data_IF_171065922161
#
_entry.id   IF_171065922161
#
_cell.length_a   1.000
_cell.length_b   1.000
_cell.length_c   1.000
_cell.angle_alpha   90.00
_cell.angle_beta   90.00
_cell.angle_gamma   90.00
#
_symmetry.space_group_name_H-M   'P 1'
#
loop_
_entity.id
_entity.type
_entity.pdbx_description
1 polymer ?
#
# COMPACT_ATOMS: atom_id res chain seq x y z
N UNK A 1 34.21 15.87 -21.09
CA UNK A 1 34.03 14.18 -20.50
C UNK A 1 33.73 14.11 -19.74
N UNK A 2 32.72 13.38 -18.86
CA UNK A 2 31.85 12.69 -17.63
C UNK A 2 33.06 12.61 -16.74
N UNK A 3 32.97 13.42 -15.03
CA UNK A 3 33.31 12.39 -14.07
C UNK A 3 32.01 12.62 -13.20
N UNK A 4 31.47 10.61 -13.14
CA UNK A 4 30.03 10.73 -12.88
C UNK A 4 30.86 9.79 -10.86
N UNK A 5 30.14 10.89 -10.27
CA UNK A 5 30.81 10.40 -8.95
C UNK A 5 29.95 8.78 -8.52
N UNK A 6 31.19 8.50 -7.28
CA UNK A 6 30.78 7.05 -6.61
C UNK A 6 29.59 7.37 -5.95
N UNK A 7 28.50 6.89 -6.36
CA UNK A 7 27.05 6.66 -5.99
C UNK A 7 27.44 4.82 -4.68
N UNK A 8 27.25 5.49 -3.27
CA UNK A 8 27.51 4.60 -1.93
C UNK A 8 26.56 3.34 -2.23
N UNK A 9 27.67 2.35 -2.25
CA UNK A 9 27.43 0.64 -2.25
C UNK A 9 26.78 0.38 -0.73
N UNK A 10 26.92 0.87 0.15
CA UNK A 10 26.09 0.35 1.15
C UNK A 10 24.30 0.11 1.14
N UNK A 11 23.84 1.26 0.07
CA UNK A 11 22.10 1.43 0.00
C UNK A 11 21.55 -0.08 -0.89
N UNK A 12 22.21 -0.82 -1.58
CA UNK A 12 22.07 -1.80 -2.29
C UNK A 12 21.97 -3.18 -1.30
N UNK A 13 22.96 -3.31 -0.71
CA UNK A 13 23.30 -4.28 0.37
C UNK A 13 22.24 -4.62 1.51
N UNK A 14 21.84 -3.53 1.79
CA UNK A 14 20.49 -3.58 2.89
C UNK A 14 19.10 -4.43 2.07
N UNK A 15 18.86 -3.92 0.90
CA UNK A 15 17.74 -4.53 0.25
C UNK A 15 18.05 -5.64 -0.09
N UNK A 16 19.22 -6.09 -0.38
CA UNK A 16 19.83 -7.58 -0.82
C UNK A 16 19.91 -8.82 0.44
N UNK A 17 19.68 -8.23 1.82
CA UNK A 17 19.65 -9.10 2.57
C UNK A 17 18.48 -10.12 3.30
N UNK A 18 17.09 -8.83 3.17
CA UNK A 18 15.77 -8.97 3.52
C UNK A 18 15.19 -10.43 2.22
N UNK A 19 15.74 -10.36 0.97
CA UNK A 19 15.08 -11.47 0.03
C UNK A 19 15.78 -12.76 0.00
N UNK A 20 17.34 -12.81 0.46
CA UNK A 20 18.00 -13.77 0.94
C UNK A 20 17.65 -14.63 1.29
N UNK A 21 16.40 -14.56 2.33
CA UNK A 21 16.61 -15.95 3.60
C UNK A 21 14.93 -16.92 2.71
N UNK A 22 14.05 -16.08 1.92
CA UNK A 22 13.40 -17.01 1.36
C UNK A 22 13.63 -18.03 0.10
N UNK A 23 14.94 -17.54 -0.38
CA UNK A 23 14.98 -18.34 -1.81
C UNK A 23 16.39 -19.71 -1.00
N UNK A 24 16.46 -19.57 0.30
CA UNK A 24 17.14 -20.94 0.35
C UNK A 24 16.35 -22.41 0.98
N UNK A 25 17.01 -23.54 0.42
CA UNK A 25 16.36 -24.58 0.89
C UNK A 25 16.15 -24.85 2.17
N UNK A 26 15.15 -24.92 2.53
CA UNK A 26 13.99 -25.38 4.11
C UNK A 26 14.45 -27.06 4.04
N UNK A 27 14.32 -27.50 5.32
CA UNK A 27 14.56 -29.18 5.98
C UNK A 27 13.96 -29.89 5.09
N UNK A 28 12.49 -29.41 5.03
CA UNK A 28 11.69 -30.13 4.67
C UNK A 28 11.26 -30.24 2.59
N UNK A 29 12.06 -29.12 1.68
CA UNK A 29 12.20 -28.86 0.59
C UNK A 29 13.20 -30.22 -0.36
N UNK A 30 12.35 -30.44 -1.32
CA UNK A 30 12.62 -31.95 -2.11
C UNK A 30 13.62 -31.70 -3.19
N UNK A 31 15.25 -32.03 -2.58
CA UNK A 31 15.80 -31.30 -3.86
C UNK A 31 16.06 -32.80 -4.64
N UNK A 32 15.56 -32.50 -5.55
CA UNK A 32 15.47 -33.20 -7.02
C UNK A 32 16.81 -33.80 -7.29
N UNK A 33 17.23 -34.82 -6.80
CA UNK A 33 19.03 -35.60 -7.42
C UNK A 33 18.48 -36.62 -8.00
N UNK A 34 19.09 -36.10 -9.40
CA UNK A 34 19.20 -37.77 -10.42
C UNK A 34 20.50 -38.51 -9.59
N UNK A 35 20.31 -39.81 -9.74
CA UNK A 35 21.69 -41.01 -9.11
C UNK A 35 23.47 -40.38 -10.26
N UNK A 36 22.81 -39.49 -11.26
CA UNK A 36 24.02 -38.89 -11.67
C UNK A 36 24.74 -37.81 -11.27
N UNK A 37 25.73 -37.90 -11.18
CA UNK A 37 26.94 -36.14 -10.26
C UNK A 37 26.34 -35.42 -11.00
N UNK A 38 25.34 -34.19 -10.23
CA UNK A 38 25.41 -32.78 -10.80
C UNK A 38 26.38 -32.42 -11.58
N UNK A 39 26.18 -31.88 -12.92
CA UNK A 39 27.42 -31.46 -13.85
C UNK A 39 28.13 -30.12 -13.25
N UNK A 40 29.28 -30.24 -13.33
CA UNK A 40 29.70 -29.02 -12.95
C UNK A 40 29.04 -27.66 -13.13
N UNK A 41 28.61 -27.22 -12.08
CA UNK A 41 27.29 -26.22 -12.46
C UNK A 41 26.01 -25.91 -12.16
N UNK A 42 26.19 -27.28 -11.68
CA UNK A 42 24.32 -27.76 -11.78
C UNK A 42 24.00 -27.16 -10.20
N UNK A 43 22.81 -25.91 -10.27
CA UNK A 43 21.96 -25.41 -9.24
C UNK A 43 20.99 -26.06 -9.17
N UNK A 44 21.21 -26.78 -7.71
CA UNK A 44 20.10 -27.08 -6.81
C UNK A 44 18.84 -26.40 -6.90
N UNK A 45 17.55 -26.43 -7.18
CA UNK A 45 16.55 -25.72 -7.26
C UNK A 45 15.54 -25.89 -5.88
N UNK A 46 16.24 -25.28 -4.45
CA UNK A 46 15.65 -25.26 -3.32
C UNK A 46 14.94 -24.34 -3.12
N UNK A 47 14.31 -24.37 -1.82
CA UNK A 47 13.40 -23.41 -2.05
C UNK A 47 11.90 -23.03 -2.36
N UNK A 48 11.61 -22.01 -2.72
CA UNK A 48 10.34 -21.04 -3.31
C UNK A 48 10.61 -21.46 -4.92
N UNK A 49 11.62 -21.10 -5.15
CA UNK A 49 12.69 -21.05 -6.51
C UNK A 49 12.07 -22.93 -7.11
N UNK A 50 12.48 -23.83 -6.24
CA UNK A 50 11.75 -25.34 -6.44
C UNK A 50 10.41 -25.23 -6.60
N UNK A 51 9.78 -24.83 -5.58
CA UNK A 51 8.27 -24.94 -5.66
C UNK A 51 7.82 -23.90 -7.36
N UNK A 52 8.00 -23.09 -7.75
CA UNK A 52 8.05 -22.02 -8.63
C UNK A 52 8.17 -23.08 -9.82
N UNK A 53 9.56 -23.82 -10.29
CA UNK A 53 9.42 -24.87 -10.89
C UNK A 53 9.04 -25.72 -11.18
N UNK A 54 8.49 -26.54 -10.01
CA UNK A 54 7.06 -27.63 -10.09
C UNK A 54 5.87 -26.82 -10.54
N UNK A 55 5.51 -25.68 -10.34
CA UNK A 55 3.95 -24.83 -10.64
C UNK A 55 4.57 -24.66 -11.97
N UNK A 56 5.84 -24.34 -12.38
CA UNK A 56 6.21 -24.38 -14.20
C UNK A 56 5.67 -25.70 -14.77
N UNK A 57 5.28 -27.04 -14.61
CA UNK A 57 5.35 -28.33 -14.97
C UNK A 57 4.00 -28.45 -15.77
N UNK A 58 4.00 -29.01 -16.99
CA UNK A 58 3.21 -28.97 -17.82
C UNK A 58 1.92 -30.20 -17.63
N UNK A 59 2.28 -30.44 -16.62
CA UNK A 59 1.72 -31.47 -15.88
C UNK A 59 0.76 -31.01 -14.70
N UNK A 60 -0.85 -30.81 -14.78
CA UNK A 60 -1.52 -30.23 -13.19
C UNK A 60 -1.55 -31.02 -12.44
N UNK A 61 -1.23 -31.97 -12.31
CA UNK A 61 -1.13 -33.21 -10.48
C UNK A 61 0.40 -32.96 -10.28
N UNK A 62 1.42 -32.05 -11.45
CA UNK A 62 2.57 -31.66 -10.23
C UNK A 62 2.45 -30.29 -9.62
N UNK A 63 1.31 -29.60 -10.41
CA UNK A 63 1.49 -28.62 -9.97
C UNK A 63 0.37 -27.93 -9.22
N UNK A 64 -0.75 -29.35 -8.87
CA UNK A 64 -1.59 -29.49 -7.71
C UNK A 64 -0.46 -29.81 -6.61
N UNK A 65 0.40 -30.40 -6.47
CA UNK A 65 1.28 -31.10 -5.22
C UNK A 65 1.94 -30.33 -4.93
N UNK A 66 3.05 -29.26 -5.69
CA UNK A 66 3.23 -27.98 -5.90
C UNK A 66 2.64 -26.99 -4.65
N UNK A 67 1.66 -26.59 -4.51
CA UNK A 67 0.70 -25.85 -4.02
C UNK A 67 0.29 -25.82 -2.29
N UNK A 68 0.66 -26.90 -2.28
CA UNK A 68 0.52 -27.14 -0.70
C UNK A 68 2.06 -26.82 -0.04
N UNK A 69 3.31 -26.68 -0.91
CA UNK A 69 3.82 -26.78 -0.07
C UNK A 69 4.56 -25.32 -0.20
N UNK A 70 3.83 -24.30 -1.25
CA UNK A 70 3.85 -23.08 -0.78
C UNK A 70 3.48 -22.16 0.29
N UNK A 71 2.74 -22.91 1.27
CA UNK A 71 2.09 -23.04 2.27
C UNK A 71 3.46 -22.46 3.63
N UNK A 72 4.26 -23.48 3.40
CA UNK A 72 5.17 -23.24 4.11
C UNK A 72 6.33 -22.36 4.28
N UNK A 73 6.36 -21.11 3.14
CA UNK A 73 6.67 -20.37 2.95
C UNK A 73 6.00 -18.46 3.54
N UNK A 74 4.80 -19.10 4.33
CA UNK A 74 4.40 -17.95 4.94
C UNK A 74 3.88 -17.31 3.79
N UNK A 75 3.92 -15.61 4.28
CA UNK A 75 3.55 -14.39 3.45
C UNK A 75 3.98 -14.42 2.07
N UNK A 76 4.74 -14.83 1.58
CA UNK A 76 5.51 -15.10 0.44
C UNK A 76 5.14 -16.54 -0.77
N UNK A 77 4.84 -17.22 0.10
CA UNK A 77 3.69 -18.51 -0.56
C UNK A 77 2.34 -18.38 -0.54
N UNK A 78 1.91 -17.29 0.82
CA UNK A 78 0.36 -16.88 0.27
C UNK A 78 0.13 -16.17 -1.26
N UNK A 79 0.88 -15.12 -1.75
CA UNK A 79 0.99 -14.15 -2.51
C UNK A 79 1.34 -14.78 -3.84
N UNK A 80 2.43 -16.26 -3.71
CA UNK A 80 2.10 -17.15 -4.87
C UNK A 80 1.07 -17.71 -5.16
N UNK A 81 -0.18 -18.42 -4.27
CA UNK A 81 -1.36 -18.86 -4.47
C UNK A 81 -2.49 -17.85 -4.60
N UNK A 82 -2.27 -16.61 -4.29
CA UNK A 82 -3.14 -15.43 -4.93
C UNK A 82 -2.61 -15.31 -6.86
N UNK A 83 -1.80 -15.32 -6.62
CA UNK A 83 -1.16 -15.04 -8.21
C UNK A 83 -1.88 -16.10 -9.55
N UNK A 84 -1.66 -17.06 -8.51
CA UNK A 84 -2.14 -18.39 -9.47
C UNK A 84 -3.41 -18.13 -9.61
N UNK A 85 -4.48 -18.14 -8.21
CA UNK A 85 -5.70 -17.73 -8.44
C UNK A 85 -6.49 -16.54 -9.78
N UNK A 86 -5.29 -15.87 -9.73
CA UNK A 86 -5.64 -14.84 -10.83
C UNK A 86 -4.90 -15.09 -12.08
N UNK A 87 -3.95 -15.80 -12.44
CA UNK A 87 -3.53 -16.19 -13.50
C UNK A 87 -3.99 -17.36 -14.78
N UNK A 88 -4.53 -18.72 -13.70
CA UNK A 88 -4.65 -19.79 -14.28
C UNK A 88 -6.28 -20.35 -13.91
N UNK A 89 -6.56 -21.14 -14.88
CA UNK A 89 -8.22 -21.74 -14.71
C UNK A 89 -8.13 -23.07 -14.40
N UNK A 90 -9.32 -23.61 -14.35
CA UNK A 90 -9.47 -24.70 -13.80
C UNK A 90 -9.61 -25.43 -12.53
N UNK A 91 -8.70 -26.70 -12.60
CA UNK A 91 -8.11 -27.50 -11.72
C UNK A 91 -7.36 -27.13 -10.53
N UNK A 92 -6.21 -26.35 -11.20
CA UNK A 92 -5.20 -25.87 -10.38
C UNK A 92 -5.68 -24.51 -9.65
N UNK A 93 -6.44 -23.96 -10.69
CA UNK A 93 -7.20 -22.59 -9.90
C UNK A 93 -8.04 -23.15 -8.45
N UNK A 94 -8.88 -23.73 -8.91
CA UNK A 94 -9.44 -24.58 -7.82
C UNK A 94 -8.87 -25.15 -6.63
N UNK A 95 -7.81 -25.88 -6.69
CA UNK A 95 -7.18 -26.19 -5.70
C UNK A 95 -6.45 -25.12 -4.93
N UNK A 96 -5.85 -24.17 -5.68
CA UNK A 96 -5.58 -23.01 -5.36
C UNK A 96 -6.33 -22.67 -3.95
N UNK A 97 -7.52 -22.12 -4.82
CA UNK A 97 -8.53 -21.74 -3.43
C UNK A 97 -8.96 -22.06 -2.30
N UNK A 98 -9.23 -23.40 -2.65
CA UNK A 98 -9.54 -24.11 -1.61
C UNK A 98 -8.12 -24.16 -0.50
N UNK A 99 -6.87 -24.49 -0.83
CA UNK A 99 -5.97 -24.18 0.05
C UNK A 99 -6.16 -22.84 0.93
N UNK A 100 -5.82 -21.63 0.19
CA UNK A 100 -6.06 -20.10 0.32
C UNK A 100 -7.24 -20.28 2.03
N UNK A 101 -8.78 -20.76 1.28
CA UNK A 101 -10.05 -20.65 2.14
C UNK A 101 -9.83 -21.65 3.41
N UNK A 102 -8.42 -22.85 3.56
CA UNK A 102 -8.74 -23.22 5.18
C UNK A 102 -7.88 -22.93 5.14
N UNK A 103 -6.48 -22.54 5.29
CA UNK A 103 -5.75 -21.31 5.31
C UNK A 103 -6.29 -20.56 6.42
N UNK A 104 -7.30 -19.56 5.05
CA UNK A 104 -7.36 -17.83 5.71
C UNK A 104 -8.82 -18.68 6.89
N UNK A 105 -9.20 -19.76 7.18
CA UNK A 105 -10.17 -19.93 7.91
C UNK A 105 -9.71 -20.34 9.17
N UNK A 106 -8.39 -20.93 9.61
CA UNK A 106 -7.46 -20.91 10.29
C UNK A 106 -6.98 -20.02 10.89
N UNK A 107 -6.87 -19.01 10.11
CA UNK A 107 -6.22 -17.48 10.50
C UNK A 107 -7.59 -16.49 10.93
N UNK A 108 -8.63 -17.09 10.74
CA UNK A 108 -9.83 -16.39 10.94
C UNK A 108 -10.32 -16.54 12.30
N UNK A 109 -10.31 -18.25 12.97
CA UNK A 109 -10.33 -18.43 14.27
C UNK A 109 -9.26 -17.53 15.22
N UNK A 110 -7.92 -18.10 14.64
CA UNK A 110 -7.06 -17.15 15.40
C UNK A 110 -6.91 -15.86 15.92
N UNK A 111 -7.07 -14.86 15.14
CA UNK A 111 -7.78 -13.69 15.20
C UNK A 111 -9.15 -13.34 15.64
N UNK A 112 -9.57 -13.57 15.57
CA UNK A 112 -11.04 -13.58 16.19
C UNK A 112 -10.87 -14.15 17.83
N UNK A 113 -10.22 -15.35 18.32
CA UNK A 113 -9.74 -15.62 19.54
C UNK A 113 -9.28 -14.77 19.89
N UNK A 114 -8.61 -13.83 19.27
CA UNK A 114 -7.65 -12.95 19.56
C UNK A 114 -8.17 -11.23 20.06
N UNK A 115 -9.62 -11.40 19.15
CA UNK A 115 -10.35 -9.85 19.18
C UNK A 115 -11.64 -10.27 20.16
N UNK A 116 -10.91 -10.58 21.53
CA UNK A 116 -11.90 -10.64 22.55
C UNK A 116 -12.53 -9.29 22.69
N UNK A 117 -13.70 -8.88 22.80
CA UNK A 117 -14.21 -7.40 22.93
C UNK A 117 -13.90 -7.16 24.50
N UNK A 118 -12.79 -6.02 24.01
CA UNK A 118 -12.82 -5.05 25.34
C UNK A 118 -14.24 -4.35 25.24
N UNK A 119 -15.27 -4.92 25.68
CA UNK A 119 -16.22 -3.90 26.11
C UNK A 119 -15.99 -3.14 27.02
N UNK A 120 -15.50 -2.24 27.30
CA UNK A 120 -16.03 -0.68 28.07
C UNK A 120 -14.49 -0.05 28.38
N UNK A 121 -15.05 1.02 28.35
CA UNK A 121 -14.69 2.57 28.60
C UNK A 121 -13.50 2.83 27.07
N UNK A 122 -14.11 4.26 26.76
CA UNK A 122 -13.74 5.32 26.78
C UNK A 122 -14.35 6.41 25.86
N UNK A 123 -15.27 7.35 26.41
CA UNK A 123 -15.35 8.32 26.34
C UNK A 123 -15.05 9.39 25.32
N UNK A 124 -16.07 9.59 24.61
CA UNK A 124 -15.83 10.74 23.65
C UNK A 124 -15.36 12.53 24.48
N UNK A 125 -13.58 12.20 24.30
CA UNK A 125 -13.32 13.78 24.63
C UNK A 125 -12.04 13.54 24.27
N UNK A 126 -11.89 14.69 23.37
CA UNK A 126 -10.40 15.43 22.88
C UNK A 126 -11.08 16.13 21.67
N UNK A 127 -11.34 17.39 21.72
CA UNK A 127 -10.91 19.08 21.47
C UNK A 127 -9.58 18.91 20.52
N UNK A 128 -9.43 18.97 19.38
CA UNK A 128 -8.26 19.20 18.71
C UNK A 128 -8.28 20.63 17.93
N UNK A 129 -8.70 21.63 18.75
CA UNK A 129 -7.85 23.14 18.11
C UNK A 129 -6.77 22.88 17.68
N UNK A 130 -6.32 22.39 16.57
CA UNK A 130 -4.94 22.85 15.99
C UNK A 130 -4.97 23.60 14.86
N UNK A 131 -6.05 25.18 14.87
CA UNK A 131 -5.39 25.96 13.87
C UNK A 131 -4.91 26.88 14.67
N UNK A 132 -3.65 26.63 14.51
CA UNK A 132 -3.33 27.58 15.58
C UNK A 132 -1.50 27.92 15.14
N UNK A 133 -1.41 29.17 14.60
CA UNK A 133 -0.13 29.72 14.44
C UNK A 133 1.32 29.11 14.08
N UNK A 134 1.29 29.11 12.78
CA UNK A 134 3.11 29.23 12.50
C UNK A 134 3.43 30.33 12.24
N UNK A 135 4.28 30.87 13.21
CA UNK A 135 5.26 32.45 13.22
C UNK A 135 5.97 32.14 12.06
N UNK A 136 5.79 33.20 10.95
CA UNK A 136 7.23 32.92 10.17
C UNK A 136 8.81 33.02 10.93
N UNK A 137 9.47 33.23 10.22
CA UNK A 137 11.31 33.33 10.58
C UNK A 137 11.92 31.83 11.14
N UNK A 138 11.92 31.17 9.93
CA UNK A 138 13.19 29.64 10.26
C UNK A 138 12.26 28.90 9.99
N UNK A 139 12.28 28.40 8.93
CA UNK A 139 11.09 27.26 8.17
C UNK A 139 11.80 26.33 7.03
N UNK A 140 12.54 26.27 6.54
CA UNK A 140 13.36 26.16 6.02
C UNK A 140 13.79 24.90 5.73
N UNK A 141 14.79 24.45 6.77
CA UNK A 141 14.92 23.24 7.56
C UNK A 141 13.96 22.19 8.41
N UNK A 142 13.38 23.07 9.00
CA UNK A 142 12.08 22.63 9.60
C UNK A 142 10.94 21.78 8.40
N UNK A 143 11.19 22.01 7.32
CA UNK A 143 10.15 21.51 6.20
C UNK A 143 10.62 20.15 5.80
N UNK A 144 11.93 20.61 5.22
CA UNK A 144 12.75 19.06 4.72
C UNK A 144 12.80 18.12 5.85
N UNK A 145 12.95 18.44 7.21
CA UNK A 145 12.70 17.45 8.40
C UNK A 145 11.51 16.79 8.42
N UNK A 146 10.43 17.78 8.07
CA UNK A 146 9.12 17.39 8.54
C UNK A 146 8.86 16.08 7.71
N UNK A 147 8.78 16.46 6.06
CA UNK A 147 8.78 15.15 5.37
C UNK A 147 9.94 14.21 5.78
N UNK A 148 10.72 13.76 5.37
CA UNK A 148 11.73 12.95 6.08
C UNK A 148 10.51 12.33 7.78
N UNK A 149 10.12 12.93 8.13
CA UNK A 149 9.20 12.50 9.59
C UNK A 149 8.10 12.23 8.72
N UNK A 150 7.21 12.62 7.89
CA UNK A 150 5.89 11.76 7.16
C UNK A 150 6.41 10.71 6.41
N UNK A 151 7.57 10.52 5.82
CA UNK A 151 8.19 8.99 5.04
C UNK A 151 8.26 8.29 6.11
N UNK A 152 8.79 8.29 7.23
CA UNK A 152 8.87 7.83 8.12
C UNK A 152 7.68 6.80 8.58
N UNK A 153 6.87 7.60 9.15
CA UNK A 153 5.29 7.83 9.56
C UNK A 153 4.45 6.74 8.38
N UNK A 154 4.86 6.94 7.20
CA UNK A 154 4.28 6.41 5.49
C UNK A 154 4.76 4.51 5.95
N UNK A 155 6.34 4.62 5.93
CA UNK A 155 7.05 3.88 5.94
C UNK A 155 6.59 2.56 7.15
N UNK A 156 5.71 3.19 8.06
CA UNK A 156 5.89 2.73 9.65
C UNK A 156 4.40 2.02 9.03
N UNK A 157 3.45 2.88 8.69
CA UNK A 157 1.92 2.27 8.69
C UNK A 157 2.27 1.39 7.55
N UNK A 158 2.49 1.71 6.54
CA UNK A 158 2.57 0.68 5.26
C UNK A 158 2.68 -0.82 5.83
N UNK A 159 3.81 -0.76 6.53
CA UNK A 159 4.06 -2.07 7.37
C UNK A 159 3.47 -2.94 8.16
N UNK A 160 2.46 -1.81 8.74
CA UNK A 160 1.72 -2.06 9.86
C UNK A 160 0.31 -2.92 8.39
N UNK A 161 0.23 -2.16 7.75
CA UNK A 161 -1.24 -2.63 6.80
C UNK A 161 -0.79 -3.45 5.89
N UNK A 162 0.67 -3.62 5.50
CA UNK A 162 1.10 -5.29 4.59
C UNK A 162 0.35 -6.34 4.95
N UNK A 163 0.76 -6.59 6.21
CA UNK A 163 0.01 -8.52 6.25
C UNK A 163 -1.35 -8.33 6.33
N UNK A 164 -2.41 -7.28 6.77
CA UNK A 164 -3.50 -7.60 6.76
C UNK A 164 -4.79 -6.87 5.38
N UNK A 165 -3.28 -6.53 4.36
CA UNK A 165 -3.96 -6.10 3.01
C UNK A 165 -3.74 -7.17 2.44
N UNK A 166 -2.47 -8.37 2.15
CA UNK A 166 -2.47 -9.33 1.97
C UNK A 166 -3.69 -10.59 1.98
N UNK A 167 -3.59 -10.75 3.43
CA UNK A 167 -4.96 -11.38 3.76
C UNK A 167 -6.79 -10.82 3.08
N UNK A 168 -6.48 -9.32 2.57
CA UNK A 168 -7.53 -9.12 2.40
C UNK A 168 -7.32 -9.61 0.38
N UNK A 169 -6.14 -9.09 -0.22
CA UNK A 169 -5.92 -9.77 -0.98
C UNK A 169 -6.60 -10.98 -1.15
N UNK A 170 -5.83 -12.10 -0.61
CA UNK A 170 -6.17 -13.48 -0.36
C UNK A 170 -8.04 -13.87 -0.43
N UNK A 171 -8.58 -13.18 0.19
CA UNK A 171 -9.94 -13.26 0.59
C UNK A 171 -10.58 -13.06 -0.60
N UNK A 172 -9.80 -11.97 -1.53
CA UNK A 172 -10.41 -11.20 -2.55
C UNK A 172 -10.73 -12.49 -3.77
N UNK A 173 -9.61 -13.42 -4.20
CA UNK A 173 -8.82 -14.22 -4.71
C UNK A 173 -9.45 -15.66 -4.64
N UNK A 174 -9.86 -15.76 -3.52
CA UNK A 174 -10.52 -17.22 -3.03
C UNK A 174 -12.05 -17.12 -3.21
N UNK A 175 -12.61 -15.94 -2.94
CA UNK A 175 -13.92 -16.29 -2.90
C UNK A 175 -15.28 -16.24 -4.02
N UNK A 176 -15.71 -16.72 -4.51
CA UNK A 176 -16.60 -17.71 -5.49
C UNK A 176 -17.85 -17.17 -4.88
N UNK A 177 -18.90 -17.17 -5.41
CA UNK A 177 -20.37 -17.00 -4.65
C UNK A 177 -21.04 -18.61 -3.79
N UNK A 178 -20.54 -19.30 -3.93
CA UNK A 178 -21.39 -20.05 -3.30
C UNK A 178 -20.66 -20.90 -1.91
N UNK A 179 -19.66 -20.45 -1.45
CA UNK A 179 -18.37 -20.71 -0.44
C UNK A 179 -17.88 -19.89 0.50
N UNK A 180 -18.35 -18.63 0.44
CA UNK A 180 -18.69 -17.49 1.30
C UNK A 180 -18.99 -17.95 2.70
N UNK A 181 -18.17 -18.25 3.53
CA UNK A 181 -18.54 -18.98 4.75
C UNK A 181 -18.85 -17.32 5.76
N UNK A 182 -19.71 -17.67 7.04
CA UNK A 182 -19.73 -16.32 8.12
C UNK A 182 -18.25 -16.04 8.52
N UNK A 183 -17.40 -17.12 8.68
CA UNK A 183 -15.99 -16.87 9.23
C UNK A 183 -15.44 -15.99 8.58
N UNK A 184 -15.10 -16.18 7.39
CA UNK A 184 -14.44 -15.79 6.29
C UNK A 184 -14.70 -14.19 6.42
N UNK A 185 -16.62 -14.19 6.30
CA UNK A 185 -16.51 -12.59 6.74
C UNK A 185 -16.54 -11.32 7.78
N UNK A 186 -16.32 -12.21 8.83
CA UNK A 186 -16.08 -11.68 10.34
C UNK A 186 -14.99 -11.34 10.24
N UNK A 187 -13.67 -12.26 9.42
CA UNK A 187 -12.25 -12.08 9.35
C UNK A 187 -12.09 -10.94 8.65
N UNK A 188 -12.80 -10.81 7.07
CA UNK A 188 -12.91 -10.20 6.51
C UNK A 188 -12.91 -7.97 7.39
N UNK A 189 -14.10 -8.38 7.68
CA UNK A 189 -14.58 -7.02 8.23
C UNK A 189 -13.85 -6.74 9.00
N UNK A 190 -12.90 -7.72 10.37
CA UNK A 190 -11.87 -7.36 10.93
C UNK A 190 -10.72 -6.93 10.19
N UNK A 191 -10.30 -7.48 9.45
CA UNK A 191 -9.28 -6.83 8.35
C UNK A 191 -8.99 -5.34 8.06
N UNK A 192 -10.75 -5.19 7.47
CA UNK A 192 -11.10 -3.44 7.16
C UNK A 192 -10.84 -2.79 8.16
N UNK A 193 -11.67 -3.05 9.64
CA UNK A 193 -10.97 -2.54 10.82
C UNK A 193 -9.57 -2.18 10.88
N UNK A 194 -8.77 -3.07 11.20
CA UNK A 194 -7.51 -3.28 11.31
C UNK A 194 -7.04 -2.16 10.60
N UNK A 195 -7.07 -1.63 9.13
CA UNK A 195 -6.33 -1.43 8.64
C UNK A 195 -7.24 0.58 8.41
N UNK A 196 -8.04 0.76 8.89
CA UNK A 196 -8.56 1.57 8.84
C UNK A 196 -8.04 3.00 9.78
N UNK A 197 -7.57 2.57 10.89
CA UNK A 197 -6.77 3.63 11.52
C UNK A 197 -5.72 4.29 10.82
N UNK A 198 -4.33 2.93 10.42
CA UNK A 198 -3.40 3.24 10.01
C UNK A 198 -3.80 3.93 8.65
N UNK A 199 -4.62 4.03 7.91
CA UNK A 199 -4.91 4.31 6.69
C UNK A 199 -5.68 5.73 6.77
N UNK A 200 -6.42 6.30 8.07
CA UNK A 200 -6.14 7.46 8.24
C UNK A 200 -5.25 8.27 8.55
N UNK A 201 -4.32 7.78 9.62
CA UNK A 201 -3.00 8.42 9.86
C UNK A 201 -1.94 8.76 8.70
N UNK A 202 -1.70 7.82 7.92
CA UNK A 202 -1.20 8.10 6.32
C UNK A 202 -2.02 9.10 5.64
N UNK A 203 -3.56 9.54 5.73
CA UNK A 203 -3.99 10.01 5.22
C UNK A 203 -3.53 11.51 5.26
N UNK A 204 -2.94 11.76 6.34
CA UNK A 204 -3.11 12.87 7.68
C UNK A 204 -1.57 13.56 6.90
N UNK A 205 -0.85 12.29 7.00
CA UNK A 205 0.66 12.90 7.29
C UNK A 205 0.72 12.64 5.22
N UNK A 206 -0.12 12.41 4.39
CA UNK A 206 -0.25 13.10 2.97
C UNK A 206 -0.74 14.35 2.84
N UNK A 207 -1.81 14.78 3.62
CA UNK A 207 -2.22 16.21 3.75
C UNK A 207 -1.10 17.17 4.42
N UNK A 208 -0.70 16.81 5.59
CA UNK A 208 0.64 17.41 5.97
C UNK A 208 1.70 17.89 5.30
N UNK A 209 1.73 17.00 4.31
CA UNK A 209 3.06 17.12 3.31
C UNK A 209 2.42 17.99 2.06
N UNK A 210 1.50 17.67 1.58
CA UNK A 210 0.48 18.70 0.70
C UNK A 210 1.25 20.34 1.20
N UNK A 211 0.17 20.00 2.40
CA UNK A 211 0.41 22.01 3.13
C UNK A 211 1.18 22.31 3.33
N UNK A 212 2.68 21.52 3.10
CA UNK A 212 4.15 21.62 3.09
C UNK A 212 4.61 22.83 2.45
N UNK A 213 3.94 21.32 1.12
CA UNK A 213 4.64 22.18 -0.18
C UNK A 213 4.00 23.27 -0.59
N UNK A 214 2.61 23.63 -0.26
CA UNK A 214 1.68 24.41 -0.70
C UNK A 214 2.17 25.75 0.11
N UNK A 215 2.47 25.85 1.01
CA UNK A 215 3.61 27.08 1.79
C UNK A 215 4.52 27.04 1.33
N UNK A 216 5.61 26.13 1.03
CA UNK A 216 6.57 26.86 -0.15
C UNK A 216 6.54 27.06 -1.40
N UNK A 217 5.61 26.54 -2.15
CA UNK A 217 5.21 27.34 -3.27
C UNK A 217 4.84 28.74 -2.86
N UNK A 218 4.11 29.18 -2.00
CA UNK A 218 3.24 30.54 -1.83
C UNK A 218 4.55 31.42 -1.59
N UNK A 219 5.46 30.80 -0.89
CA UNK A 219 7.21 31.72 -0.65
C UNK A 219 7.58 32.00 -1.97
N UNK A 220 7.87 31.14 -2.61
CA UNK A 220 8.01 31.39 -4.03
C UNK A 220 7.54 32.11 -4.48
N UNK A 221 6.49 32.52 -4.75
CA UNK A 221 5.52 32.84 -5.90
C UNK A 221 5.56 34.71 -4.80
N UNK A 222 5.16 34.54 -3.67
CA UNK A 222 5.76 35.77 -3.50
C UNK A 222 7.11 36.55 -3.17
N UNK A 223 8.40 35.64 -3.71
CA UNK A 223 9.68 36.33 -4.11
C UNK A 223 9.66 36.67 -5.01
N UNK A 224 8.97 36.03 -5.81
CA UNK A 224 8.77 35.92 -7.37
C UNK A 224 8.22 37.68 -8.15
N UNK A 225 7.27 37.60 -7.25
CA UNK A 225 6.47 38.85 -7.18
C UNK A 225 7.18 39.97 -7.00
N UNK A 226 7.99 40.12 -5.44
CA UNK A 226 9.04 40.66 -4.80
C UNK A 226 9.95 41.24 -6.01
N UNK A 227 10.50 40.07 -6.80
CA UNK A 227 11.67 40.90 -7.73
C UNK A 227 11.39 41.52 -8.71
N UNK A 228 9.77 41.15 -9.54
CA UNK A 228 9.11 41.79 -10.45
C UNK A 228 8.93 43.32 -9.61
N UNK A 229 9.00 43.48 -8.48
CA UNK A 229 8.47 44.91 -8.10
C UNK A 229 9.44 45.21 -8.11
N UNK A 230 10.37 45.28 -7.83
CA UNK A 230 12.02 45.99 -7.82
C UNK A 230 12.38 46.36 -9.27
N UNK A 231 12.37 45.20 -9.82
CA UNK A 231 12.19 45.26 -11.72
C UNK A 231 11.75 46.48 -12.17
N UNK A 232 10.33 46.90 -11.81
CA UNK A 232 9.49 47.74 -11.99
C UNK A 232 9.94 49.02 -11.65
N UNK A 233 10.22 49.28 -10.41
CA UNK A 233 11.30 49.98 -9.89
C UNK A 233 12.45 50.29 -10.43
N UNK A 234 13.22 50.05 -11.12
CA UNK A 234 14.35 49.98 -11.61
C UNK A 234 14.15 50.34 -13.06
N UNK A 235 13.00 50.42 -13.05
CA UNK A 235 12.96 50.55 -15.05
C UNK A 235 12.08 52.23 -14.55
N UNK A 236 11.48 52.12 -13.80
CA UNK A 236 11.22 54.09 -13.50
C UNK A 236 12.19 54.45 -13.75
N UNK A 237 13.25 54.17 -12.47
CA UNK A 237 14.36 54.89 -12.31
C UNK A 237 15.54 55.27 -13.49
N UNK A 238 15.43 54.37 -14.10
CA UNK A 238 16.21 54.19 -15.24
C UNK A 238 15.38 55.52 -15.83
N UNK A 239 14.04 55.55 -16.75
CA UNK A 239 13.52 56.59 -17.24
C UNK A 239 13.58 58.26 -16.33
N UNK A 240 14.44 58.15 -15.18
CA UNK A 240 14.21 59.57 -14.40
C UNK A 240 15.65 59.64 -14.52
N UNK A 241 16.28 58.86 -15.07
CA UNK A 241 17.78 58.77 -15.24
C UNK A 241 19.05 58.69 -14.06
N UNK A 242 18.26 58.74 -12.79
CA UNK A 242 18.56 58.01 -11.73
C UNK A 242 19.53 57.05 -11.38
N UNK A 243 20.42 56.78 -11.52
CA UNK A 243 21.32 55.96 -12.14
C UNK A 243 21.40 54.78 -10.85
N UNK A 244 21.80 55.89 -9.83
CA UNK A 244 22.35 55.19 -8.33
C UNK A 244 21.01 54.40 -7.58
N UNK A 245 19.45 54.76 -7.87
CA UNK A 245 18.46 54.09 -7.64
C UNK A 245 17.83 52.91 -8.19
N UNK A 246 18.62 53.06 -9.70
CA UNK A 246 18.66 52.00 -10.87
C UNK A 246 19.55 50.52 -9.96
N UNK A 247 21.13 51.17 -9.70
CA UNK A 247 21.36 49.98 -8.78
C UNK A 247 21.40 49.16 -7.39
N UNK A 248 20.74 50.02 -6.76
CA UNK A 248 20.23 49.55 -5.59
C UNK A 248 19.03 48.92 -5.96
N UNK A 249 17.80 49.26 -6.75
CA UNK A 249 16.57 47.77 -7.02
C UNK A 249 17.34 47.11 -7.42
N UNK A 250 18.07 46.99 -8.90
CA UNK A 250 19.11 45.88 -9.30
C UNK A 250 19.54 44.68 -7.89
N UNK A 251 20.15 45.13 -6.94
CA UNK A 251 20.69 44.51 -5.74
C UNK A 251 19.81 44.12 -5.51
N UNK A 252 18.72 44.64 -4.56
CA UNK A 252 17.48 43.74 -4.04
C UNK A 252 16.94 42.88 -5.38
N UNK A 253 16.67 43.25 -5.97
CA UNK A 253 16.31 42.34 -6.92
C UNK A 253 16.94 41.00 -6.96
N UNK A 254 18.15 40.88 -7.25
CA UNK A 254 19.26 39.37 -7.98
C UNK A 254 18.99 39.06 -5.94
N UNK A 255 18.91 39.70 -5.19
CA UNK A 255 18.61 39.05 -3.69
C UNK A 255 17.59 37.85 -3.24
N UNK A 256 16.26 39.09 -3.94
CA UNK A 256 15.06 37.97 -4.61
C UNK A 256 14.71 37.31 -5.22
N UNK A 257 15.89 37.39 -6.77
CA UNK A 257 16.05 36.06 -7.38
C UNK A 257 16.74 34.82 -6.56
N UNK A 258 17.60 34.84 -6.03
CA UNK A 258 18.35 34.16 -5.51
C UNK A 258 17.96 33.11 -4.64
N UNK A 259 16.86 34.17 -3.76
CA UNK A 259 15.90 33.34 -3.07
C UNK A 259 14.72 32.37 -3.81
N UNK A 260 14.09 33.00 -4.96
CA UNK A 260 13.39 32.21 -6.27
C UNK A 260 14.30 30.94 -6.69
N UNK A 261 15.62 31.13 -7.04
CA UNK A 261 16.50 30.01 -7.21
C UNK A 261 16.26 29.11 -6.64
N UNK A 262 16.73 29.17 -4.78
CA UNK A 262 16.57 28.28 -3.71
C UNK A 262 15.40 27.56 -3.63
N UNK A 263 14.20 28.45 -3.32
CA UNK A 263 12.79 27.61 -3.20
C UNK A 263 12.50 27.49 -4.02
N UNK A 264 13.01 26.96 -5.84
CA UNK A 264 12.24 26.20 -6.65
C UNK A 264 12.93 25.01 -6.71
N UNK A 265 14.19 24.97 -5.98
CA UNK A 265 14.96 23.67 -5.89
C UNK A 265 13.96 22.76 -5.18
N UNK A 266 14.25 23.45 -3.99
CA UNK A 266 12.73 22.72 -2.78
C UNK A 266 11.68 22.58 -3.33
N UNK A 267 11.02 23.34 -3.73
CA UNK A 267 9.75 23.08 -4.48
C UNK A 267 9.40 21.48 -5.56
N UNK A 268 10.39 21.99 -6.29
CA UNK A 268 11.02 20.71 -6.92
C UNK A 268 11.02 19.67 -6.69
N UNK A 269 11.72 18.92 -5.59
CA UNK A 269 12.35 17.91 -4.55
C UNK A 269 10.91 17.68 -3.80
N UNK A 270 10.11 18.92 -3.53
CA UNK A 270 9.04 18.35 -2.40
C UNK A 270 7.84 17.61 -3.49
N UNK A 271 7.96 18.27 -4.65
CA UNK A 271 6.64 18.27 -5.45
C UNK A 271 6.81 16.48 -6.30
N UNK A 272 8.02 15.78 -6.68
CA UNK A 272 8.10 14.80 -6.54
C UNK A 272 7.93 13.91 -4.94
N UNK A 273 8.52 13.57 -4.21
CA UNK A 273 8.15 13.32 -2.85
C UNK A 273 6.49 13.29 -2.18
N UNK A 274 6.03 14.12 -2.71
CA UNK A 274 4.23 14.30 -2.28
C UNK A 274 3.45 13.52 -3.31
N UNK A 275 4.05 13.81 -4.71
CA UNK A 275 3.38 12.95 -5.68
C UNK A 275 3.55 11.19 -5.53
N UNK A 276 4.72 10.80 -5.15
CA UNK A 276 5.09 9.55 -4.88
C UNK A 276 4.46 8.96 -3.52
N UNK A 277 4.30 9.62 -2.64
CA UNK A 277 3.11 9.37 -1.08
C UNK A 277 2.11 9.49 -1.34
N UNK A 278 1.56 10.30 -2.42
CA UNK A 278 -0.30 10.56 -2.79
C UNK A 278 -0.53 9.33 -4.10
N UNK A 279 0.47 9.16 -5.01
CA UNK A 279 0.26 7.59 -5.91
C UNK A 279 0.18 6.55 -4.75
N UNK A 280 1.00 6.51 -4.25
CA UNK A 280 1.00 4.72 -3.00
C UNK A 280 0.17 5.03 -2.23
N UNK A 281 -0.50 5.78 -1.58
CA UNK A 281 -1.64 6.33 -1.25
C UNK A 281 -3.19 5.93 -1.56
N UNK A 282 -3.26 6.32 -2.79
CA UNK A 282 -4.00 6.05 -4.13
C UNK A 282 -4.16 4.49 -4.24
N UNK A 283 -3.17 4.01 -4.65
CA UNK A 283 -2.71 2.35 -4.51
C UNK A 283 -3.32 1.66 -3.61
N UNK A 284 -3.25 1.86 -2.04
CA UNK A 284 -3.91 1.25 -0.91
C UNK A 284 -5.07 1.83 -1.05
N UNK A 285 -6.02 2.82 -0.86
CA UNK A 285 -7.12 3.15 -1.05
C UNK A 285 -7.83 2.44 -2.08
N UNK A 286 -7.19 2.38 -3.53
CA UNK A 286 -8.03 1.21 -4.57
C UNK A 286 -8.30 0.23 -4.13
N UNK A 287 -7.24 -0.79 -3.44
CA UNK A 287 -7.34 -2.00 -3.36
C UNK A 287 -8.07 -2.09 -2.30
N UNK A 288 -8.71 -1.19 -0.96
CA UNK A 288 -9.30 -1.03 -0.12
C UNK A 288 -10.84 -1.20 -0.68
N UNK A 289 -10.98 -0.17 -1.34
CA UNK A 289 -12.08 0.07 -1.94
C UNK A 289 -12.78 -1.31 -2.92
N UNK A 290 -11.45 -2.04 -3.87
CA UNK A 290 -11.98 -3.28 -3.92
C UNK A 290 -12.76 -4.22 -3.50
N UNK A 291 -11.81 -4.24 -2.57
CA UNK A 291 -12.08 -5.32 -1.38
C UNK A 291 -13.43 -5.13 -0.60
N UNK A 292 -13.87 -3.92 -0.24
CA UNK A 292 -15.28 -3.27 0.41
C UNK A 292 -16.06 -3.57 -1.01
N UNK A 293 -16.38 -3.40 -2.21
CA UNK A 293 -17.17 -3.81 -3.22
C UNK A 293 -17.36 -4.60 -3.55
N UNK A 294 -16.44 -5.92 -3.65
CA UNK A 294 -16.70 -7.26 -3.36
C UNK A 294 -17.15 -8.12 -2.28
N UNK A 295 -16.65 -7.17 -1.06
CA UNK A 295 -17.51 -7.53 0.29
C UNK A 295 -18.55 -7.75 0.25
N UNK A 296 -19.47 -6.18 -0.36
CA UNK A 296 -20.70 -5.63 -0.21
C UNK A 296 -21.64 -6.50 -1.26
N UNK A 297 -20.99 -6.99 -2.64
CA UNK A 297 -21.73 -7.35 -3.17
C UNK A 297 -21.79 -8.94 -3.02
N UNK A 298 -20.58 -9.54 -2.39
CA UNK A 298 -21.10 -10.74 -1.51
C UNK A 298 -22.21 -11.37 -0.79
N UNK A 299 -22.29 -10.39 0.23
CA UNK A 299 -23.35 -10.06 1.09
C UNK A 299 -24.69 -9.84 0.85
N UNK A 300 -24.73 -9.45 -0.41
CA UNK A 300 -25.71 -9.07 -0.77
C UNK A 300 -26.10 -9.64 -1.78
N UNK A 301 -25.46 -10.78 -2.10
CA UNK A 301 -25.93 -12.20 -2.93
C UNK A 301 -26.23 -13.29 -1.90
N UNK A 302 -25.55 -13.67 -0.79
CA UNK A 302 -25.98 -14.25 0.01
C UNK A 302 -27.46 -14.20 1.13
N UNK A 303 -27.69 -12.47 1.17
CA UNK A 303 -28.80 -12.21 1.71
C UNK A 303 -30.39 -12.74 0.60
N UNK A 304 -30.10 -12.70 -0.57
CA UNK A 304 -30.74 -12.57 -1.29
C UNK A 304 -30.88 -14.31 -1.66
N UNK A 305 -30.01 -15.41 -1.25
CA UNK A 305 -29.96 -16.74 -1.79
C UNK A 305 -30.60 -16.90 -0.74
N UNK A 306 -30.77 -16.28 0.46
CA UNK A 306 -32.02 -16.73 2.08
C UNK A 306 -32.86 -16.45 1.82
N UNK A 307 -33.36 -15.15 1.55
CA UNK A 307 -34.58 -14.43 1.34
C UNK A 307 -35.17 -15.60 0.20
N UNK A 308 -34.27 -16.03 -0.56
CA UNK A 308 -35.27 -16.75 -1.95
C UNK A 308 -35.36 -18.52 -1.00
N UNK A 309 -34.39 -19.13 0.01
CA UNK A 309 -35.15 -20.12 0.30
C UNK A 309 -36.03 -19.98 1.38
N UNK A 310 -36.30 -18.84 2.31
CA UNK A 310 -37.33 -18.69 2.82
C UNK A 310 -38.69 -17.93 2.12
N UNK A 311 -38.60 -17.55 0.85
CA UNK A 311 -39.73 -17.77 -0.03
C UNK A 311 -40.29 -19.14 -0.11
N UNK A 312 -39.26 -20.06 -1.32
CA UNK A 312 -39.53 -21.90 -1.53
C UNK A 312 -40.10 -22.21 -0.24
N UNK A 313 -39.42 -21.53 1.20
CA UNK A 313 -40.23 -22.88 2.30
C UNK A 313 -41.21 -22.17 2.60
N UNK A 314 -41.46 -20.90 2.25
CA UNK A 314 -42.94 -20.39 2.67
C UNK A 314 -44.16 -20.77 1.66
N UNK A 315 -43.41 -21.08 0.48
CA UNK A 315 -44.63 -21.49 -1.01
C UNK A 315 -44.66 -22.95 -0.82
N UNK A 316 -43.68 -23.89 -0.09
CA UNK A 316 -44.19 -25.50 0.31
C UNK A 316 -45.28 -25.59 1.57
N UNK A 317 -45.05 -24.35 2.55
CA UNK A 317 -45.78 -24.90 3.70
C UNK A 317 -47.39 -24.48 3.19
N UNK A 318 -47.51 -22.97 2.18
CA UNK A 318 -48.66 -23.00 2.02
C UNK A 318 -49.52 -23.88 1.20
N UNK A 319 -48.08 -24.47 0.23
CA UNK A 319 -48.99 -25.87 -1.14
C UNK A 319 -49.11 -26.86 -0.12
N UNK A 320 -48.69 -27.41 1.33
CA UNK A 320 -49.30 -28.44 2.01
C UNK A 320 -50.15 -28.34 2.84
N UNK A 321 -49.69 -26.99 3.14
CA UNK A 321 -51.66 -26.54 3.50
C UNK A 321 -52.78 -26.47 2.90
N UNK A 322 -52.68 -25.99 1.64
CA UNK A 322 -54.11 -25.34 0.99
C UNK A 322 -53.97 -26.77 -0.19
N UNK A 323 -53.28 -27.86 -0.68
CA UNK A 323 -53.57 -28.66 -1.15
C UNK A 323 -52.55 -30.20 -0.67
N UNK A 324 -52.60 -30.47 -0.03
CA UNK A 324 -52.74 -31.60 0.93
C UNK A 324 -53.97 -32.53 0.18
N UNK A 325 -54.00 -33.70 -0.36
CA UNK A 325 -54.85 -34.73 -0.57
C UNK A 325 -56.17 -35.19 0.35
#
# INVERSE_FOLDING_TARGET
MLAAGKLNSNCIQERSLVLEKFDRPQPYDAVRGGELPPPVGGVVLGGLAGVKHRLSSPVSEHRIAALSETLNYGAAGLKMLVEICQSQTGAVQAAARDLLRQKLSSIAREKLLAFVPATLETTFSGDRKILGRFSAIGEEQNNRQQLSAIQAIFDKNTQQIAPNLLLLEALVASVEREEFTGELMKLWELLILEIQEPLKELRQAVASAISGQLRVQWQYNQAESHANQWQHRAEIALQKGDENLVRHAWVRKQIELDKVAELKIDLDEQTLRVETLNRNLLTLESKIAEANSKKEILKMQLHFAKVQEQIDFTFSQVNNIFFSP
#
